data_IF_692418187985
#
_entry.id   IF_692418187985
#
_cell.length_a   1.000
_cell.length_b   1.000
_cell.length_c   1.000
_cell.angle_alpha   90.00
_cell.angle_beta   90.00
_cell.angle_gamma   90.00
#
_symmetry.space_group_name_H-M   'P 1'
#
loop_
_entity.id
_entity.type
_entity.pdbx_description
1 polymer ?
#
# COMPACT_ATOMS: atom_id res chain seq x y z
N UNK A 1 25.27 -18.44 -6.11
CA UNK A 1 24.32 -18.23 -4.95
C UNK A 1 24.10 -16.83 -4.87
N UNK A 2 22.43 -16.66 -4.75
CA UNK A 2 22.42 -14.65 -4.54
C UNK A 2 22.39 -14.45 -2.97
N UNK A 3 22.81 -13.17 -2.40
CA UNK A 3 23.47 -12.64 -1.73
C UNK A 3 22.55 -12.03 -0.72
N UNK A 4 22.05 -12.25 0.12
CA UNK A 4 20.88 -11.86 1.37
C UNK A 4 20.17 -10.43 0.85
N UNK A 5 20.99 -9.61 -0.06
CA UNK A 5 20.81 -8.30 -0.61
C UNK A 5 19.96 -8.33 -1.67
N UNK A 6 20.42 -9.00 -2.33
CA UNK A 6 19.60 -9.49 -3.66
C UNK A 6 17.93 -10.73 -3.33
N UNK A 7 18.38 -11.19 -2.16
CA UNK A 7 16.63 -11.58 -2.01
C UNK A 7 15.65 -10.56 -1.78
N UNK A 8 16.13 -10.05 -0.84
CA UNK A 8 15.54 -8.92 0.08
C UNK A 8 14.76 -7.48 -1.32
N UNK A 9 15.88 -7.49 -2.67
CA UNK A 9 15.31 -6.91 -3.82
C UNK A 9 14.66 -7.61 -4.25
N UNK A 10 14.78 -8.49 -5.01
CA UNK A 10 13.24 -9.94 -5.13
C UNK A 10 12.26 -9.26 -4.86
N UNK A 11 12.65 -9.73 -3.97
CA UNK A 11 10.85 -9.70 -2.74
C UNK A 11 10.24 -8.12 -3.08
N UNK A 12 11.22 -7.20 -2.31
CA UNK A 12 10.57 -5.63 -2.80
C UNK A 12 10.12 -5.98 -3.92
N UNK A 13 10.51 -5.79 -5.47
CA UNK A 13 10.26 -5.69 -6.94
C UNK A 13 8.37 -6.57 -6.89
N UNK A 14 8.71 -7.94 -6.22
CA UNK A 14 7.42 -8.51 -5.91
C UNK A 14 6.41 -7.81 -5.56
N UNK A 15 6.68 -7.70 -4.09
CA UNK A 15 5.61 -7.13 -3.12
C UNK A 15 5.05 -5.41 -4.31
N UNK A 16 5.92 -4.85 -4.52
CA UNK A 16 5.40 -3.70 -5.23
C UNK A 16 4.72 -3.76 -6.16
N UNK A 17 5.75 -4.57 -7.23
CA UNK A 17 4.54 -5.31 -8.49
C UNK A 17 2.76 -5.47 -8.02
N UNK A 18 3.23 -6.48 -7.12
CA UNK A 18 1.51 -6.99 -6.55
C UNK A 18 0.90 -6.04 -6.31
N UNK A 19 1.23 -5.12 -5.66
CA UNK A 19 0.36 -3.81 -5.13
C UNK A 19 0.01 -3.15 -6.05
N UNK A 20 1.10 -2.85 -7.14
CA UNK A 20 1.01 -1.78 -8.10
C UNK A 20 -0.18 -1.86 -9.41
N UNK A 21 -0.26 -3.50 -9.74
CA UNK A 21 -1.20 -4.33 -10.75
C UNK A 21 -2.09 -4.32 -9.90
N UNK A 22 -2.74 -3.37 -8.57
CA UNK A 22 -3.98 -3.95 -8.41
C UNK A 22 -4.43 -2.27 -7.79
N UNK A 23 -3.23 -1.24 -7.91
CA UNK A 23 -3.82 0.27 -8.52
C UNK A 23 -3.88 0.42 -9.61
N UNK A 24 -4.06 -0.41 -10.63
CA UNK A 24 -4.03 -0.08 -11.44
C UNK A 24 -4.92 0.80 -12.35
N UNK A 25 -5.48 1.65 -13.14
CA UNK A 25 -6.84 2.28 -13.36
C UNK A 25 -7.78 2.72 -11.96
N UNK A 26 -7.16 2.92 -10.54
CA UNK A 26 -7.82 3.14 -9.81
C UNK A 26 -8.36 4.80 -9.66
N UNK A 27 -9.85 4.86 -9.53
CA UNK A 27 -10.17 6.06 -9.52
C UNK A 27 -10.33 7.01 -7.77
N UNK A 28 -10.97 8.46 -8.39
CA UNK A 28 -11.23 8.85 -6.83
C UNK A 28 -12.35 8.46 -6.12
N UNK A 29 -13.38 7.69 -6.49
CA UNK A 29 -14.76 7.22 -6.01
C UNK A 29 -14.12 6.15 -5.79
N UNK A 30 -13.49 5.19 -6.32
CA UNK A 30 -12.67 4.09 -5.77
C UNK A 30 -11.97 4.13 -4.64
N UNK A 31 -11.16 5.10 -5.13
CA UNK A 31 -10.17 5.44 -3.81
C UNK A 31 -10.79 5.91 -2.36
N UNK A 32 -11.84 6.64 -2.16
CA UNK A 32 -12.79 6.91 -1.39
C UNK A 32 -13.69 5.95 -1.07
N UNK A 33 -14.50 4.71 -1.59
CA UNK A 33 -15.02 3.87 -1.37
C UNK A 33 -14.76 3.30 -0.33
N UNK A 34 -16.29 3.12 0.85
CA UNK A 34 -15.44 1.69 1.65
C UNK A 34 -16.66 0.81 1.43
N UNK A 35 -16.51 -0.87 2.19
CA UNK A 35 -17.50 -1.79 2.14
C UNK A 35 -18.77 -1.63 3.02
N UNK A 36 -18.41 -1.35 4.33
CA UNK A 36 -19.58 -0.61 5.26
C UNK A 36 -18.88 0.72 5.90
N UNK A 37 -20.51 1.52 6.06
CA UNK A 37 -20.66 2.87 6.44
C UNK A 37 -19.86 2.53 7.78
N UNK A 38 -19.09 3.67 7.71
CA UNK A 38 -18.55 3.89 9.17
C UNK A 38 -17.35 3.08 9.93
N UNK A 39 -16.68 1.80 8.76
CA UNK A 39 -15.37 1.33 8.71
C UNK A 39 -14.37 2.31 8.52
N UNK A 40 -14.38 3.46 8.12
CA UNK A 40 -13.32 4.34 8.12
C UNK A 40 -12.95 4.67 6.67
N UNK A 41 -13.19 6.06 5.90
CA UNK A 41 -12.24 5.95 4.71
C UNK A 41 -10.78 6.16 5.48
N UNK A 42 -9.51 6.59 4.43
CA UNK A 42 -8.10 7.27 5.18
C UNK A 42 -8.66 8.85 4.98
N UNK A 43 -9.59 9.05 5.88
CA UNK A 43 -9.71 10.72 5.93
C UNK A 43 -8.43 11.17 6.44
N UNK A 44 -8.10 12.42 5.73
CA UNK A 44 -7.48 13.16 6.30
C UNK A 44 -7.86 13.78 7.86
N UNK A 45 -7.30 12.36 8.21
CA UNK A 45 -6.97 12.83 9.81
C UNK A 45 -5.92 13.27 10.38
N UNK A 46 -5.72 14.62 11.15
CA UNK A 46 -4.36 14.59 11.82
C UNK A 46 -3.68 13.28 12.45
N UNK A 47 -3.38 12.60 12.12
CA UNK A 47 -2.53 11.12 12.00
C UNK A 47 -0.79 11.62 12.46
N UNK A 48 -0.79 11.80 13.86
CA UNK A 48 0.26 12.22 14.58
C UNK A 48 1.11 11.29 14.34
N UNK A 49 2.38 10.77 13.26
CA UNK A 49 2.82 11.93 12.73
C UNK A 49 2.51 13.25 12.03
N UNK A 50 2.78 14.83 13.16
CA UNK A 50 2.09 16.05 12.62
C UNK A 50 2.81 16.35 11.68
N UNK A 51 3.61 15.89 10.63
CA UNK A 51 3.77 16.20 9.44
C UNK A 51 3.56 15.42 7.87
N UNK A 52 2.88 13.67 7.91
CA UNK A 52 2.85 13.10 7.18
C UNK A 52 1.11 13.53 6.51
N UNK A 53 1.79 14.30 5.30
CA UNK A 53 1.01 14.66 3.87
C UNK A 53 0.31 13.30 3.28
N UNK A 54 -0.60 12.79 3.85
CA UNK A 54 -1.12 12.09 3.28
C UNK A 54 -1.81 12.32 1.76
N UNK A 55 -2.14 11.34 0.61
CA UNK A 55 -2.58 11.30 -0.14
C UNK A 55 -4.09 11.73 -0.37
N UNK A 56 -4.47 12.94 -1.03
CA UNK A 56 -6.11 13.59 -1.00
C UNK A 56 -6.53 13.02 -2.46
N UNK A 57 -6.01 12.06 -3.48
CA UNK A 57 -6.50 11.80 -5.05
C UNK A 57 -5.88 10.11 -4.78
N UNK A 58 -6.51 9.41 -5.73
CA UNK A 58 -5.99 8.34 -6.50
C UNK A 58 -4.53 8.51 -7.19
N UNK A 59 -4.67 9.39 -7.18
CA UNK A 59 -3.05 10.01 -8.51
C UNK A 59 -2.16 10.42 -7.35
N UNK A 60 -2.38 11.17 -6.40
CA UNK A 60 -1.39 10.95 -4.92
C UNK A 60 -1.10 10.00 -4.16
N UNK A 61 -2.05 8.84 -4.07
CA UNK A 61 -1.20 8.17 -3.54
C UNK A 61 -0.22 6.56 -4.19
N UNK A 62 -0.70 6.64 -5.76
CA UNK A 62 -0.22 6.28 -6.40
C UNK A 62 1.36 6.97 -6.50
N UNK A 63 1.32 8.39 -6.68
CA UNK A 63 2.59 8.91 -6.48
C UNK A 63 3.17 8.85 -5.50
N UNK A 64 2.98 8.62 -4.18
CA UNK A 64 3.38 8.41 -2.81
C UNK A 64 3.92 6.79 -3.10
N UNK A 65 2.70 5.46 -3.26
CA UNK A 65 3.18 4.32 -3.43
C UNK A 65 4.70 4.40 -4.76
N UNK A 66 4.69 5.32 -5.59
CA UNK A 66 5.99 5.28 -6.65
C UNK A 66 7.43 6.03 -5.91
N UNK A 67 7.06 6.46 -5.17
CA UNK A 67 8.12 7.34 -4.30
C UNK A 67 8.47 6.73 -3.61
N UNK A 68 8.03 5.57 -2.86
CA UNK A 68 8.31 4.94 -1.66
C UNK A 68 8.65 3.87 -1.75
N UNK A 69 8.42 3.41 -3.09
CA UNK A 69 9.30 2.34 -3.64
C UNK A 69 10.61 2.50 -3.80
N UNK A 70 10.94 3.88 -4.84
CA UNK A 70 12.05 4.24 -5.39
C UNK A 70 13.03 4.38 -4.11
N UNK A 71 12.74 4.70 -2.93
CA UNK A 71 13.54 5.31 -1.92
C UNK A 71 13.71 4.22 -1.34
N UNK A 72 13.00 3.08 -1.24
CA UNK A 72 13.51 1.89 -0.57
C UNK A 72 14.10 1.03 -1.35
N UNK A 73 13.97 0.88 -2.46
CA UNK A 73 15.04 0.37 -3.35
C UNK A 73 16.31 0.76 -3.60
N UNK A 74 16.08 1.81 -3.85
CA UNK A 74 17.50 3.18 -3.91
C UNK A 74 18.58 2.85 -2.78
N UNK A 75 17.90 2.85 -1.57
CA UNK A 75 18.35 2.35 -0.06
C UNK A 75 19.07 1.25 0.01
N UNK A 76 18.24 -0.21 -0.35
CA UNK A 76 18.68 -1.68 -0.68
C UNK A 76 20.10 -1.55 -1.92
N UNK A 77 19.78 -1.02 -2.78
CA UNK A 77 20.96 -1.23 -3.90
C UNK A 77 22.48 -0.38 -3.23
N UNK A 78 22.28 0.25 -1.99
CA UNK A 78 23.19 0.75 -1.32
C UNK A 78 23.89 -0.10 -0.06
N UNK A 79 23.45 -1.24 -0.08
CA UNK A 79 23.60 -2.07 0.90
C UNK A 79 25.00 -2.82 0.29
N UNK A 80 26.13 -3.71 1.23
CA UNK A 80 26.29 -4.73 1.42
C UNK A 80 25.84 -6.39 2.00
N UNK A 81 25.42 -7.06 2.48
CA UNK A 81 25.47 -7.74 3.05
C UNK A 81 25.92 -7.94 4.53
N UNK A 82 26.59 -7.36 4.85
CA UNK A 82 27.20 -7.08 6.19
C UNK A 82 26.91 -5.93 6.98
N UNK A 83 25.55 -4.88 5.64
CA UNK A 83 25.44 -3.98 6.55
C UNK A 83 23.81 -4.35 6.93
N UNK A 84 23.45 -5.66 7.06
CA UNK A 84 22.10 -6.23 7.38
C UNK A 84 21.43 -5.95 8.40
N UNK A 85 23.08 -6.33 9.41
CA UNK A 85 22.53 -5.91 11.10
C UNK A 85 22.99 -4.62 11.16
N UNK A 86 23.73 -3.98 10.88
CA UNK A 86 24.11 -2.83 11.81
C UNK A 86 22.27 -2.06 11.79
N UNK A 87 22.59 -1.72 12.75
CA UNK A 87 21.10 -0.88 13.78
C UNK A 87 20.77 0.34 13.01
N UNK A 88 18.88 0.40 12.66
CA UNK A 88 18.60 1.83 12.71
C UNK A 88 17.25 2.44 13.42
N UNK A 89 17.28 3.26 13.68
CA UNK A 89 16.31 4.37 14.45
C UNK A 89 14.97 3.55 14.11
N UNK A 90 13.95 3.20 14.22
CA UNK A 90 12.71 3.19 13.86
C UNK A 90 12.05 4.37 14.37
N UNK A 91 10.66 4.62 13.45
CA UNK A 91 9.75 5.76 13.77
C UNK A 91 8.92 5.89 15.17
N UNK A 92 9.13 4.92 16.05
CA UNK A 92 8.82 4.17 17.33
C UNK A 92 9.40 4.54 18.21
N UNK A 93 11.07 5.29 17.83
CA UNK A 93 12.15 5.16 18.73
C UNK A 93 12.79 4.16 19.25
N UNK A 94 12.69 2.39 18.74
CA UNK A 94 13.57 1.68 18.93
C UNK A 94 14.41 1.33 17.90
N UNK A 95 15.73 0.83 18.00
CA UNK A 95 16.88 0.57 17.22
C UNK A 95 16.53 -1.02 16.38
N UNK A 96 16.06 -1.51 15.52
CA UNK A 96 16.35 -2.84 14.97
C UNK A 96 17.11 -3.02 13.92
N UNK A 97 17.71 -4.27 13.64
CA UNK A 97 18.75 -4.23 12.22
C UNK A 97 17.63 -4.37 11.06
N UNK A 98 18.81 -3.67 10.27
CA UNK A 98 18.29 -3.07 8.99
C UNK A 98 17.39 -4.36 7.97
N UNK A 99 18.00 -5.15 7.89
CA UNK A 99 17.04 -6.60 7.75
C UNK A 99 15.19 -6.70 8.22
N UNK A 100 15.49 -6.57 9.36
CA UNK A 100 14.13 -6.64 10.05
C UNK A 100 13.29 -5.39 9.64
N UNK A 101 13.91 -3.98 9.28
CA UNK A 101 12.95 -2.92 8.89
C UNK A 101 12.73 -3.17 7.44
N UNK A 102 13.54 -3.48 7.09
CA UNK A 102 13.13 -3.17 5.62
C UNK A 102 11.97 -4.86 5.44
N UNK A 103 12.37 -6.01 5.67
CA UNK A 103 11.56 -6.96 5.74
C UNK A 103 9.84 -6.98 6.59
N UNK A 104 10.28 -5.59 6.99
CA UNK A 104 8.77 -5.68 7.70
C UNK A 104 8.06 -4.68 7.05
N UNK A 105 8.75 -3.50 6.34
CA UNK A 105 8.25 -2.53 4.93
C UNK A 105 7.93 -3.65 4.09
N UNK A 106 8.34 -4.66 3.15
CA UNK A 106 8.13 -5.83 2.10
C UNK A 106 6.86 -6.36 2.85
N UNK A 107 6.68 -7.18 3.97
CA UNK A 107 5.89 -7.78 4.35
C UNK A 107 4.66 -7.09 4.15
N UNK A 108 4.57 -5.68 5.13
CA UNK A 108 3.53 -4.70 5.54
C UNK A 108 2.84 -4.70 3.38
N UNK A 109 3.59 -4.43 2.78
CA UNK A 109 3.55 -4.09 1.64
C UNK A 109 2.30 -5.24 0.52
N UNK A 110 2.96 -6.30 1.32
CA UNK A 110 2.52 -7.54 0.80
C UNK A 110 0.91 -7.45 1.18
N UNK A 111 0.76 -7.24 2.89
CA UNK A 111 0.03 -7.53 3.19
C UNK A 111 -1.25 -6.44 3.07
N UNK A 112 -0.88 -5.23 2.80
CA UNK A 112 -2.26 -4.09 2.63
C UNK A 112 -2.36 -4.53 0.94
N UNK A 113 -1.58 -4.95 0.09
CA UNK A 113 -1.81 -5.55 -1.31
C UNK A 113 -2.77 -6.20 -1.28
N UNK A 114 -2.77 -7.28 -0.56
CA UNK A 114 -3.85 -8.40 0.14
C UNK A 114 -5.15 -7.35 0.08
N UNK A 115 -5.62 -6.69 0.88
CA UNK A 115 -6.28 -5.90 1.23
C UNK A 115 -7.06 -5.14 0.26
N UNK A 116 -6.11 -4.37 -0.34
CA UNK A 116 -6.12 -3.64 -1.48
C UNK A 116 -7.63 -4.48 -2.59
N UNK A 117 -6.61 -5.69 -2.98
CA UNK A 117 -7.30 -6.74 -4.05
C UNK A 117 -8.22 -6.94 -3.39
N UNK A 118 -8.80 -7.44 -2.19
CA UNK A 118 -10.36 -8.00 -1.33
C UNK A 118 -11.26 -6.65 -1.74
N UNK A 119 -10.67 -5.18 -1.52
CA UNK A 119 -11.49 -3.84 -1.45
C UNK A 119 -11.95 -3.70 -3.06
N UNK A 120 -10.78 -4.07 -4.06
CA UNK A 120 -11.44 -3.43 -5.09
C UNK A 120 -12.12 -4.87 -6.11
N UNK A 121 -11.64 -5.96 -5.71
CA UNK A 121 -12.93 -6.30 -6.06
C UNK A 121 -14.28 -6.58 -5.76
N UNK A 122 -14.76 -6.52 -4.28
CA UNK A 122 -16.17 -5.61 -3.59
C UNK A 122 -16.90 -4.61 -4.22
N UNK A 123 -15.83 -3.57 -4.51
CA UNK A 123 -16.01 -2.56 -5.14
C UNK A 123 -16.55 -2.98 -6.76
N UNK A 124 -16.26 -3.56 -7.55
CA UNK A 124 -16.35 -4.10 -8.77
C UNK A 124 -18.15 -5.23 -8.40
N UNK A 125 -18.07 -5.89 -7.84
CA UNK A 125 -18.88 -6.86 -7.36
C UNK A 125 -20.29 -5.58 -7.31
N UNK A 126 -20.39 -4.81 -5.83
CA UNK A 126 -21.74 -3.76 -5.91
C UNK A 126 -21.88 -3.10 -7.15
N UNK A 127 -20.93 -2.80 -8.01
CA UNK A 127 -21.05 -1.82 -9.45
C UNK A 127 -22.04 -2.61 -10.42
N UNK A 128 -21.62 -4.76 -10.21
CA UNK A 128 -22.54 -5.07 -10.88
C UNK A 128 -24.12 -5.58 -10.39
N UNK A 129 -23.72 -5.80 -9.11
CA UNK A 129 -25.24 -5.86 -8.69
C UNK A 129 -25.85 -4.56 -8.53
N UNK A 130 -25.62 -3.59 -8.21
CA UNK A 130 -26.34 -2.02 -8.25
C UNK A 130 -27.32 -2.01 -10.12
N UNK A 131 -25.90 -2.06 -11.24
CA UNK A 131 -26.40 -2.28 -12.81
C UNK A 131 -27.32 -2.97 -13.22
N UNK A 132 -27.25 -4.65 -12.23
CA UNK A 132 -28.19 -5.49 -12.65
C UNK A 132 -29.60 -5.10 -12.10
N UNK A 133 -29.90 -4.88 -11.12
CA UNK A 133 -31.33 -4.62 -10.34
C UNK A 133 -32.42 -3.54 -11.31
N UNK A 134 -33.56 -3.80 -11.79
CA UNK A 134 -34.25 -3.11 -12.28
C UNK A 134 -34.58 -1.94 -11.39
N UNK A 135 -34.47 -0.68 -11.33
CA UNK A 135 -35.27 0.40 -10.47
C UNK A 135 -36.68 0.23 -10.93
N UNK A 136 -37.24 -0.54 -9.27
CA UNK A 136 -38.02 -0.48 -8.94
C UNK A 136 -39.30 1.02 -9.40
N UNK A 137 -39.55 1.01 -10.38
CA UNK A 137 -40.79 1.92 -10.68
C UNK A 137 -41.45 2.57 -9.51
N UNK A 138 -41.51 3.85 -9.67
CA UNK A 138 -42.48 4.61 -8.81
C UNK A 138 -43.24 4.00 -8.64
N UNK A 139 -44.41 3.72 -7.82
CA UNK A 139 -45.78 3.47 -7.48
C UNK A 139 -46.12 4.81 -7.48
N UNK A 140 -47.23 5.08 -8.35
CA UNK A 140 -47.84 6.26 -8.31
C UNK A 140 -49.20 6.28 -7.27
#
# INVERSE_FOLDING_TARGET
MPTATQLLADQLDEAYRGVRERVDGLTDEEFFWQPVPDCGPVRPRPLTWPEIDSAHTAADAIAMLERGQQLLASALAGLADSDLDAPRMTNWGEEWPTWRVLWTLIDHDLHHGGEIGVLRDLYRERNIITASVPASGARA
#
